data_IF_039340479100
#
_entry.id   IF_039340479100
#
_cell.length_a   1.000
_cell.length_b   1.000
_cell.length_c   1.000
_cell.angle_alpha   90.00
_cell.angle_beta   90.00
_cell.angle_gamma   90.00
#
_symmetry.space_group_name_H-M   'P 1'
#
loop_
_entity.id
_entity.type
_entity.pdbx_description
1 polymer ?
#
# COMPACT_ATOMS: atom_id res chain seq x y z
N UNK A 1 -3.10 -11.62 -11.63
CA UNK A 1 -4.17 -10.42 -11.04
C UNK A 1 -4.17 -9.45 -9.64
N UNK A 2 -4.41 -10.31 -9.00
CA UNK A 2 -4.05 -9.71 -7.87
C UNK A 2 -2.13 -9.54 -7.45
N UNK A 3 -1.02 -10.05 -7.98
CA UNK A 3 -0.22 -9.36 -7.85
C UNK A 3 0.30 -8.26 -8.47
N UNK A 4 -0.78 -8.01 -9.80
CA UNK A 4 -0.26 -6.64 -10.84
C UNK A 4 -1.40 -5.75 -10.26
N UNK A 5 -2.51 -5.98 -9.41
CA UNK A 5 -2.95 -4.74 -8.85
C UNK A 5 -2.21 -4.65 -7.46
N UNK A 6 -1.72 -5.26 -6.76
CA UNK A 6 -0.96 -5.06 -5.91
C UNK A 6 0.48 -4.16 -6.11
N UNK A 7 1.24 -4.52 -6.93
CA UNK A 7 1.98 -3.52 -7.73
C UNK A 7 1.61 -2.28 -8.27
N UNK A 8 0.30 -1.95 -8.48
CA UNK A 8 -0.11 -0.99 -8.90
C UNK A 8 -0.64 0.16 -7.78
N UNK A 9 -0.94 -0.33 -6.49
CA UNK A 9 -1.57 0.54 -5.51
C UNK A 9 -0.15 0.17 -4.56
N UNK A 10 0.72 0.07 -4.68
CA UNK A 10 2.02 -0.01 -3.81
C UNK A 10 2.76 1.18 -3.25
N UNK A 11 2.63 2.54 -4.52
CA UNK A 11 3.34 3.46 -4.09
C UNK A 11 2.08 4.36 -3.50
N UNK A 12 0.98 4.13 -3.60
CA UNK A 12 0.11 4.75 -3.28
C UNK A 12 -0.26 4.44 -1.75
N UNK A 13 -0.17 3.18 -1.45
CA UNK A 13 -0.28 2.72 0.12
C UNK A 13 0.99 3.12 0.92
N UNK A 14 2.23 3.05 0.20
CA UNK A 14 3.50 3.24 0.46
C UNK A 14 3.30 5.36 1.56
N UNK A 15 3.00 6.17 0.63
CA UNK A 15 2.75 7.27 1.13
C UNK A 15 1.63 7.71 2.22
N UNK A 16 0.70 6.51 2.60
CA UNK A 16 -0.06 6.35 3.49
C UNK A 16 0.42 5.80 4.75
N UNK A 17 1.36 4.72 4.55
CA UNK A 17 1.59 3.92 5.56
C UNK A 17 3.02 4.60 6.03
N UNK A 18 3.80 5.82 5.28
CA UNK A 18 4.66 6.94 6.29
C UNK A 18 3.89 7.69 6.68
N UNK A 19 2.68 8.27 6.46
CA UNK A 19 2.34 9.02 7.46
C UNK A 19 1.66 8.66 8.52
N UNK A 20 1.56 7.28 8.55
CA UNK A 20 0.82 6.43 9.62
C UNK A 20 2.46 5.64 10.83
N UNK A 21 3.01 5.90 9.96
CA UNK A 21 4.51 5.02 10.55
C UNK A 21 5.18 6.72 11.84
N UNK A 22 4.52 7.94 11.03
CA UNK A 22 4.70 8.99 11.42
C UNK A 22 4.03 9.35 13.12
N UNK A 23 2.76 9.32 12.33
CA UNK A 23 1.80 9.06 13.64
C UNK A 23 2.17 7.97 14.82
N UNK A 24 2.12 6.79 14.24
CA UNK A 24 2.63 5.42 15.43
C UNK A 24 3.71 5.86 15.86
N UNK A 25 4.99 6.46 15.31
CA UNK A 25 6.14 7.06 16.62
C UNK A 25 5.95 7.96 17.88
N UNK A 26 5.01 9.10 17.01
CA UNK A 26 4.77 9.85 18.04
C UNK A 26 4.17 9.54 18.99
N UNK A 27 2.88 8.60 18.93
CA UNK A 27 2.49 7.98 19.96
C UNK A 27 3.35 6.77 20.94
N UNK A 28 4.28 5.98 20.40
CA UNK A 28 5.46 4.96 20.99
C UNK A 28 6.06 6.42 21.57
N UNK A 29 6.54 7.35 21.22
CA UNK A 29 7.55 8.02 22.34
C UNK A 29 6.57 9.11 23.28
N UNK A 30 5.39 9.49 23.26
CA UNK A 30 3.87 10.30 24.03
C UNK A 30 4.41 8.88 25.25
N UNK A 31 3.52 7.91 24.99
CA UNK A 31 3.58 6.42 25.31
C UNK A 31 4.45 6.26 26.76
N UNK A 32 5.34 6.16 26.08
CA UNK A 32 6.87 6.14 26.64
C UNK A 32 7.06 6.61 27.83
N UNK A 33 7.07 8.12 27.29
CA UNK A 33 7.56 9.48 28.27
C UNK A 33 6.65 9.25 29.71
N UNK A 34 5.42 9.30 29.35
CA UNK A 34 4.24 9.51 30.53
C UNK A 34 4.01 8.09 31.30
N UNK A 35 3.72 7.36 30.69
CA UNK A 35 3.16 6.24 30.81
C UNK A 35 4.92 4.93 31.86
N UNK A 36 5.64 5.49 31.01
CA UNK A 36 7.03 4.56 31.65
C UNK A 36 7.55 4.64 33.11
N UNK A 37 6.89 5.42 33.93
CA UNK A 37 7.52 5.42 35.11
C UNK A 37 6.33 4.82 36.00
N UNK A 38 5.05 4.64 35.78
CA UNK A 38 4.06 4.07 36.03
C UNK A 38 3.58 2.51 35.41
N UNK A 39 3.63 1.91 34.00
CA UNK A 39 3.86 0.95 34.06
C UNK A 39 4.75 -0.07 33.14
N UNK A 40 4.50 -1.46 33.57
CA UNK A 40 5.60 -2.10 33.67
C UNK A 40 6.07 -2.60 31.76
N UNK A 41 4.83 -2.42 30.63
CA UNK A 41 4.90 -2.67 29.34
C UNK A 41 5.25 -1.25 28.81
N UNK A 42 5.72 -0.28 29.46
CA UNK A 42 5.95 1.10 28.84
C UNK A 42 7.65 1.56 29.17
N UNK A 43 8.30 0.63 29.80
CA UNK A 43 9.54 1.07 30.29
C UNK A 43 10.81 0.82 29.00
N UNK A 44 10.26 0.31 28.11
CA UNK A 44 11.17 0.17 26.95
C UNK A 44 10.47 0.89 25.25
N UNK A 45 11.10 1.30 24.28
CA UNK A 45 10.21 2.00 22.96
C UNK A 45 9.49 0.07 22.26
N UNK A 46 10.76 -1.02 22.52
CA UNK A 46 9.95 -2.11 21.86
C UNK A 46 8.79 -2.40 22.42
N UNK A 47 8.82 -2.80 23.78
CA UNK A 47 7.59 -3.05 24.28
C UNK A 47 6.38 -2.55 24.30
N UNK A 48 6.35 -0.71 23.99
CA UNK A 48 5.22 0.07 23.89
C UNK A 48 5.31 -0.10 22.45
N UNK A 49 5.75 -0.79 21.23
CA UNK A 49 5.84 -0.83 20.04
C UNK A 49 4.76 -1.79 20.13
N UNK A 50 5.19 -3.15 20.57
CA UNK A 50 4.98 -4.35 20.95
C UNK A 50 3.65 -4.21 21.20
N UNK A 51 3.27 -3.48 22.67
CA UNK A 51 1.63 -3.14 23.21
C UNK A 51 0.89 -2.47 21.71
N UNK A 52 1.39 -1.53 21.21
CA UNK A 52 0.25 -0.77 20.23
C UNK A 52 -0.03 -1.47 19.16
N UNK A 53 1.06 -2.13 18.89
CA UNK A 53 0.80 -2.90 17.45
C UNK A 53 -0.18 -4.52 18.17
N UNK A 54 0.04 -4.92 18.94
CA UNK A 54 -1.41 -5.40 19.60
C UNK A 54 -2.81 -4.97 19.79
N UNK A 55 -2.70 -3.55 20.54
CA UNK A 55 -3.74 -2.56 20.18
C UNK A 55 -4.69 -2.60 18.92
N UNK A 56 -4.15 -2.28 17.91
CA UNK A 56 -4.06 -2.23 16.57
C UNK A 56 -4.42 -3.49 16.18
N UNK A 57 -4.23 -4.45 16.08
CA UNK A 57 -4.83 -5.88 15.98
C UNK A 57 -6.10 -6.27 16.84
N UNK A 58 -6.33 -5.73 18.10
CA UNK A 58 -7.65 -5.81 18.58
C UNK A 58 -7.26 -7.01 19.93
N UNK A 59 -6.02 -6.83 20.20
CA UNK A 59 -5.42 -7.56 21.20
C UNK A 59 -5.09 -7.08 22.55
N UNK A 60 -5.64 -7.36 23.94
CA UNK A 60 -5.54 -7.09 25.07
C UNK A 60 -5.73 -5.70 25.60
N UNK A 61 -6.72 -4.99 25.27
CA UNK A 61 -7.60 -3.78 25.05
C UNK A 61 -7.64 -3.57 26.73
N UNK A 62 -8.59 -4.50 27.55
CA UNK A 62 -9.16 -4.19 28.79
C UNK A 62 -7.86 -4.49 29.24
N UNK A 63 -6.99 -5.41 29.39
CA UNK A 63 -6.01 -5.74 30.45
C UNK A 63 -5.09 -4.28 30.57
N UNK A 64 -5.03 -3.60 29.59
CA UNK A 64 -4.15 -2.58 29.62
C UNK A 64 -4.61 -1.68 30.27
N UNK A 65 -6.33 -1.38 30.67
CA UNK A 65 -6.95 -0.65 31.23
C UNK A 65 -6.99 -0.67 32.73
N UNK A 66 -6.81 -1.83 33.12
CA UNK A 66 -7.13 -2.43 34.11
C UNK A 66 -6.21 -2.58 34.93
N UNK A 67 -4.90 -2.37 34.47
CA UNK A 67 -3.52 -2.48 35.41
C UNK A 67 -3.13 -1.13 35.51
N UNK A 68 -3.76 0.40 34.75
CA UNK A 68 -3.55 1.22 35.14
C UNK A 68 -3.93 2.03 36.40
N UNK A 69 -5.47 1.98 37.10
CA UNK A 69 -5.65 2.60 37.74
C UNK A 69 -5.55 2.02 39.14
N UNK A 70 -4.09 2.24 39.23
CA UNK A 70 -3.55 2.01 40.94
C UNK A 70 -2.70 2.78 40.90
N UNK A 71 -2.58 3.96 40.84
CA UNK A 71 -1.45 5.25 41.44
C UNK A 71 -1.86 6.09 41.54
N UNK A 72 -2.50 6.97 40.18
CA UNK A 72 -2.61 8.51 39.63
C UNK A 72 -4.14 8.66 38.83
N UNK A 73 -4.93 9.28 39.41
CA UNK A 73 -6.46 9.70 39.00
C UNK A 73 -5.61 10.51 37.18
N UNK A 74 -4.65 11.26 37.16
CA UNK A 74 -4.33 12.02 36.00
C UNK A 74 -3.63 11.19 35.51
N UNK A 75 -2.59 10.69 35.75
CA UNK A 75 -2.33 9.08 34.97
C UNK A 75 -3.27 7.68 33.96
N UNK A 76 -4.33 7.70 35.26
CA UNK A 76 -5.58 6.69 34.10
C UNK A 76 -6.42 7.84 33.55
N UNK A 77 -6.63 8.93 33.43
CA UNK A 77 -7.16 9.58 32.70
C UNK A 77 -6.56 10.19 31.64
N UNK A 78 -5.43 10.92 31.48
CA UNK A 78 -4.56 10.46 30.35
C UNK A 78 -4.44 8.95 29.36
N UNK A 79 -3.93 8.06 30.39
CA UNK A 79 -4.16 7.18 29.40
C UNK A 79 -5.34 6.28 28.83
N UNK A 80 -6.44 6.86 29.44
CA UNK A 80 -7.92 6.49 28.73
C UNK A 80 -7.41 7.52 27.43
N UNK A 81 -7.42 8.62 27.42
CA UNK A 81 -7.67 9.81 26.22
C UNK A 81 -6.67 8.93 25.25
N UNK A 82 -5.46 8.92 25.75
CA UNK A 82 -4.21 8.29 25.51
C UNK A 82 -4.78 7.09 24.18
N UNK A 83 -5.05 6.07 24.57
CA UNK A 83 -5.91 4.82 24.53
C UNK A 83 -6.55 4.73 23.21
N UNK A 84 -8.20 5.42 23.67
CA UNK A 84 -8.90 5.74 22.66
C UNK A 84 -8.71 6.64 22.03
N UNK A 85 -7.90 7.43 21.75
CA UNK A 85 -7.34 8.64 20.58
C UNK A 85 -6.59 7.84 19.49
N UNK A 86 -5.62 7.39 20.05
CA UNK A 86 -4.96 5.86 19.24
C UNK A 86 -5.69 5.05 18.57
N UNK A 87 -6.34 4.04 19.71
CA UNK A 87 -7.46 3.29 18.58
C UNK A 87 -8.20 3.94 17.28
N UNK A 88 -8.85 4.54 17.44
CA UNK A 88 -10.11 5.48 16.86
C UNK A 88 -9.31 6.09 15.76
N UNK A 89 -7.95 6.74 15.97
CA UNK A 89 -7.54 7.37 14.89
C UNK A 89 -6.73 6.30 14.13
N UNK A 90 -6.76 5.25 14.60
CA UNK A 90 -5.72 4.24 13.57
C UNK A 90 -6.66 3.50 12.69
N UNK A 91 -7.97 3.04 13.51
CA UNK A 91 -9.07 2.83 12.94
C UNK A 91 -9.64 3.67 11.60
N UNK A 92 -9.99 4.60 11.66
CA UNK A 92 -10.15 5.57 10.58
C UNK A 92 -9.29 5.97 9.62
N UNK A 93 -7.78 5.64 9.97
CA UNK A 93 -6.55 6.00 8.96
C UNK A 93 -6.53 4.57 8.09
N UNK A 94 -6.66 3.71 8.86
CA UNK A 94 -6.74 1.84 8.31
C UNK A 94 -8.34 1.82 7.17
N UNK A 95 -9.08 2.57 7.51
CA UNK A 95 -10.52 2.71 6.27
C UNK A 95 -10.45 3.38 5.19
N UNK A 96 -9.68 4.92 6.12
CA UNK A 96 -9.57 5.87 4.69
C UNK A 96 -8.54 4.93 3.49
N UNK A 97 -7.04 4.29 4.16
CA UNK A 97 -6.25 3.41 3.18
C UNK A 97 -7.28 2.67 2.14
N UNK A 98 -8.38 1.76 2.82
CA UNK A 98 -9.10 0.75 2.49
C UNK A 98 -9.83 1.87 0.89
N UNK A 99 -10.63 2.93 1.89
CA UNK A 99 -11.20 3.47 0.47
C UNK A 99 -10.66 4.10 -0.81
N UNK A 100 -9.23 5.11 -0.19
CA UNK A 100 -8.20 5.29 -0.95
C UNK A 100 -8.00 4.09 -2.13
N UNK A 101 -7.35 3.02 -1.59
CA UNK A 101 -7.22 1.76 -2.66
C UNK A 101 -8.61 1.25 -3.63
N UNK A 102 -9.22 1.61 -2.98
CA UNK A 102 -10.50 0.92 -3.46
C UNK A 102 -10.92 1.76 -4.75
N UNK A 103 -11.12 3.11 -4.07
CA UNK A 103 -11.89 4.32 -5.23
C UNK A 103 -9.99 4.49 -6.62
N UNK A 104 -8.98 4.54 -6.02
CA UNK A 104 -7.85 4.62 -6.93
C UNK A 104 -7.83 3.63 -8.26
N UNK A 105 -8.11 1.84 -7.50
CA UNK A 105 -8.64 1.15 -8.46
C UNK A 105 -9.39 1.26 -9.50
N UNK A 106 -10.67 2.27 -8.77
CA UNK A 106 -12.22 1.88 -9.48
C UNK A 106 -11.87 3.27 -10.62
N UNK A 107 -11.57 4.39 -10.68
CA UNK A 107 -10.57 5.13 -11.70
C UNK A 107 -9.69 4.56 -12.51
N UNK A 108 -8.84 3.77 -11.86
CA UNK A 108 -7.79 3.05 -13.13
C UNK A 108 -8.98 2.26 -14.18
N UNK A 109 -9.69 1.69 -13.52
CA UNK A 109 -10.61 0.69 -14.57
C UNK A 109 -11.46 1.38 -14.79
N UNK A 110 -11.96 2.55 -14.28
CA UNK A 110 -12.77 3.47 -15.39
C UNK A 110 -12.31 4.00 -16.57
N UNK A 111 -11.11 4.48 -16.40
CA UNK A 111 -9.87 4.76 -17.34
C UNK A 111 -9.75 3.80 -18.64
N UNK A 112 -9.94 2.78 -18.16
CA UNK A 112 -9.20 1.79 -19.32
C UNK A 112 -10.43 0.93 -19.92
N UNK A 113 -12.05 1.32 -19.24
CA UNK A 113 -13.09 1.17 -20.28
C UNK A 113 -13.19 2.62 -21.41
N UNK A 114 -13.16 3.35 -20.82
CA UNK A 114 -13.38 4.78 -20.95
C UNK A 114 -12.33 4.83 -22.60
N UNK A 115 -10.78 4.71 -22.49
CA UNK A 115 -10.13 5.47 -23.29
C UNK A 115 -9.54 3.66 -23.87
N UNK A 116 -9.93 3.00 -23.50
CA UNK A 116 -9.04 1.82 -23.81
C UNK A 116 -7.94 1.07 -22.86
N UNK A 117 -7.03 0.25 -23.18
CA UNK A 117 -6.06 -0.53 -22.65
C UNK A 117 -4.75 0.64 -23.14
N UNK A 118 -4.22 1.38 -21.92
CA UNK A 118 -3.14 2.29 -22.30
C UNK A 118 -1.78 1.69 -23.77
N UNK A 119 -1.94 2.03 -24.79
CA UNK A 119 -1.29 1.47 -25.30
C UNK A 119 0.52 1.87 -25.04
N UNK A 120 0.86 0.18 -24.46
CA UNK A 120 2.53 -0.13 -24.53
C UNK A 120 3.28 0.25 -25.49
N UNK A 121 4.24 0.73 -25.70
CA UNK A 121 5.13 1.10 -26.88
C UNK A 121 5.03 -0.64 -27.56
N UNK A 122 4.90 -1.71 -27.19
CA UNK A 122 5.20 -2.88 -27.77
C UNK A 122 3.50 -2.82 -28.69
N UNK A 123 2.59 -2.54 -27.92
CA UNK A 123 1.08 -2.52 -28.42
C UNK A 123 1.38 -2.01 -29.58
N UNK A 124 2.23 -0.51 -29.58
CA UNK A 124 1.91 0.25 -30.73
C UNK A 124 3.42 -0.12 -32.02
N UNK A 125 3.77 -1.44 -31.62
CA UNK A 125 5.02 -1.76 -32.40
C UNK A 125 4.31 -2.64 -33.22
N UNK A 126 3.37 -3.78 -32.42
CA UNK A 126 2.64 -4.63 -33.23
C UNK A 126 1.12 -4.45 -33.76
N UNK A 127 1.25 -3.05 -33.52
CA UNK A 127 0.33 -2.58 -34.65
C UNK A 127 0.60 -1.91 -35.39
N UNK A 128 2.12 -1.52 -35.97
CA UNK A 128 2.88 -1.05 -36.81
C UNK A 128 2.92 -2.35 -37.71
N UNK A 129 3.21 -3.56 -37.18
CA UNK A 129 3.36 -4.87 -37.90
C UNK A 129 1.92 -5.11 -38.92
N UNK A 130 1.80 -4.56 -39.88
CA UNK A 130 0.87 -4.87 -41.09
C UNK A 130 1.06 -6.06 -41.52
N UNK A 131 2.13 -6.75 -41.57
CA UNK A 131 2.29 -8.12 -42.29
C UNK A 131 1.37 -9.30 -41.89
N UNK A 132 0.86 -9.48 -43.10
CA UNK A 132 -0.26 -10.96 -42.73
C UNK A 132 0.81 -12.26 -42.60
N UNK A 133 0.57 -13.18 -41.77
CA UNK A 133 1.55 -14.37 -41.33
C UNK A 133 1.91 -14.88 -42.78
N UNK A 134 1.50 -14.84 -43.77
CA UNK A 134 2.00 -15.30 -45.26
C UNK A 134 2.62 -14.54 -45.90
N UNK A 135 3.43 -13.11 -45.18
CA UNK A 135 3.52 -12.13 -46.32
C UNK A 135 5.39 -12.58 -46.68
N UNK A 136 5.88 -14.08 -46.32
CA UNK A 136 7.05 -14.45 -46.63
C UNK A 136 8.01 -13.98 -46.69
N UNK A 137 8.13 -12.82 -45.93
CA UNK A 137 9.44 -11.77 -45.66
C UNK A 137 10.29 -12.00 -44.15
N UNK A 138 9.88 -13.27 -43.66
CA UNK A 138 10.92 -13.04 -43.07
C UNK A 138 11.48 -14.74 -43.27
N UNK A 139 11.31 -15.59 -44.36
CA UNK A 139 12.32 -16.37 -45.01
C UNK A 139 13.76 -15.97 -45.70
N UNK A 140 14.43 -15.30 -44.45
CA UNK A 140 15.84 -15.47 -44.78
C UNK A 140 16.65 -16.38 -45.96
N UNK A 141 17.26 -15.20 -46.50
CA UNK A 141 18.44 -15.57 -48.07
C UNK A 141 18.74 -17.25 -47.38
N UNK A 142 18.53 -17.63 -48.72
CA UNK A 142 18.87 -18.75 -49.28
C UNK A 142 18.50 -19.03 -50.94
N UNK A 143 19.73 -18.35 -51.77
CA UNK A 143 19.76 -19.10 -53.15
C UNK A 143 19.16 -18.48 -54.53
N UNK A 144 19.74 -17.79 -54.82
CA UNK A 144 20.29 -17.99 -56.39
C UNK A 144 19.14 -18.17 -57.95
N UNK A 145 19.39 -17.16 -58.27
CA UNK A 145 18.88 -17.21 -59.75
C UNK A 145 18.05 -16.44 -60.54
N UNK A 146 18.18 -15.08 -60.88
CA UNK A 146 17.86 -15.15 -62.89
C UNK A 146 16.85 -15.13 -62.93
N UNK A 147 15.76 -13.95 -63.31
CA UNK A 147 15.29 -13.87 -64.68
C UNK A 147 14.70 -12.17 -65.00
N UNK A 148 14.50 -11.86 -65.86
CA UNK A 148 14.04 -10.87 -66.48
C UNK A 148 13.08 -10.03 -66.45
N UNK A 149 12.85 -8.54 -66.78
CA UNK A 149 11.67 -7.47 -67.54
C UNK A 149 10.51 -7.11 -66.38
N UNK A 150 10.87 -5.91 -66.08
CA UNK A 150 10.13 -4.88 -66.06
C UNK A 150 11.04 -3.64 -65.93
N UNK A 151 11.31 -2.55 -67.21
CA UNK A 151 11.52 -1.53 -67.87
C UNK A 151 10.19 -0.58 -67.81
N UNK A 152 10.11 0.31 -67.17
CA UNK A 152 9.41 1.66 -67.74
C UNK A 152 9.01 2.58 -66.19
#
# INVERSE_FOLDING_TARGET
LLILTLRAALPNVMRFCCCAAMIYLGYCFCGWIVLGPYHVKFRSLNVVSECLFSLINGDDMFATFAKMQQKSYLVWLFSRIYLYSFISLFIYMVLSLFIALITDTYETIKHYQQDGFPETELQRFISQCKDLPNSGRYRLEEDSSVSLFCCC
#
